data_IF_450803715915
#
_entry.id   IF_450803715915
#
_cell.length_a   1.000
_cell.length_b   1.000
_cell.length_c   1.000
_cell.angle_alpha   90.00
_cell.angle_beta   90.00
_cell.angle_gamma   90.00
#
_symmetry.space_group_name_H-M   'P 1'
#
loop_
_entity.id
_entity.type
_entity.pdbx_description
1 polymer ?
#
# COMPACT_ATOMS: atom_id res chain seq x y z
N UNK A 1 -1.10 -16.59 -35.56
CA UNK A 1 -0.49 -16.24 -34.28
C UNK A 1 -0.78 -17.13 -32.83
N UNK A 2 -0.03 -18.11 -32.90
CA UNK A 2 -0.37 -19.37 -32.24
C UNK A 2 0.63 -18.93 -30.91
N UNK A 3 0.15 -18.42 -29.74
CA UNK A 3 0.60 -18.34 -28.66
C UNK A 3 1.38 -19.33 -28.21
N UNK A 4 3.06 -19.42 -27.69
CA UNK A 4 3.74 -20.55 -27.60
C UNK A 4 3.37 -20.92 -26.11
N UNK A 5 2.68 -22.46 -26.55
CA UNK A 5 2.14 -23.11 -25.57
C UNK A 5 3.07 -23.71 -24.84
N UNK A 6 4.25 -23.51 -23.99
CA UNK A 6 5.02 -23.64 -23.85
C UNK A 6 5.81 -22.75 -22.71
N UNK A 7 5.04 -21.91 -21.97
CA UNK A 7 5.22 -21.32 -20.98
C UNK A 7 5.01 -21.90 -19.78
N UNK A 8 6.24 -21.81 -18.74
CA UNK A 8 7.08 -22.78 -17.64
C UNK A 8 6.91 -21.75 -16.89
N UNK A 9 6.50 -22.17 -15.31
CA UNK A 9 7.59 -21.29 -13.81
C UNK A 9 8.58 -22.12 -13.71
N UNK A 10 9.67 -22.26 -13.76
CA UNK A 10 10.69 -22.74 -13.07
C UNK A 10 11.33 -22.17 -11.77
N UNK A 11 10.46 -23.19 -10.79
CA UNK A 11 10.93 -23.16 -9.33
C UNK A 11 12.05 -23.49 -8.96
N UNK A 12 12.83 -22.49 -8.65
CA UNK A 12 14.54 -23.04 -8.08
C UNK A 12 14.25 -23.21 -6.41
N UNK A 13 14.53 -24.19 -5.51
CA UNK A 13 14.33 -24.82 -4.54
C UNK A 13 16.11 -24.68 -3.75
N UNK A 14 16.63 -23.62 -3.16
CA UNK A 14 17.79 -23.31 -2.54
C UNK A 14 18.13 -24.41 -1.33
N UNK A 15 17.00 -25.33 -0.62
CA UNK A 15 17.57 -26.39 0.42
C UNK A 15 18.50 -27.20 -0.19
N UNK A 16 18.41 -27.65 -1.80
CA UNK A 16 18.62 -28.95 -1.63
C UNK A 16 18.63 -29.01 -3.37
N UNK A 17 19.18 -27.36 -4.29
CA UNK A 17 19.36 -26.86 -5.29
C UNK A 17 18.76 -27.98 -6.56
N UNK A 18 17.52 -28.25 -6.25
CA UNK A 18 16.24 -29.15 -7.29
C UNK A 18 15.60 -27.82 -8.25
N UNK A 19 15.07 -28.16 -9.28
CA UNK A 19 14.22 -27.15 -10.40
C UNK A 19 12.84 -27.96 -10.61
N UNK A 20 11.93 -27.28 -10.33
CA UNK A 20 10.74 -28.11 -10.71
C UNK A 20 10.10 -26.77 -11.71
N UNK A 21 10.01 -27.43 -12.94
CA UNK A 21 8.71 -26.77 -13.94
C UNK A 21 7.61 -26.71 -13.61
N UNK A 22 6.78 -26.26 -13.00
CA UNK A 22 5.61 -26.08 -13.04
C UNK A 22 4.75 -25.28 -14.55
N UNK A 23 3.74 -25.67 -15.08
CA UNK A 23 2.42 -24.92 -15.66
C UNK A 23 2.71 -23.68 -15.92
N UNK A 24 2.57 -22.79 -16.56
CA UNK A 24 2.33 -21.42 -16.40
C UNK A 24 1.46 -20.42 -17.61
N UNK A 25 0.86 -19.35 -17.27
CA UNK A 25 0.41 -18.49 -18.14
C UNK A 25 1.68 -17.36 -19.19
N UNK A 26 1.05 -16.94 -19.93
CA UNK A 26 2.17 -15.64 -20.27
C UNK A 26 2.13 -14.62 -19.05
N UNK A 27 1.43 -14.69 -18.19
CA UNK A 27 1.04 -13.55 -17.07
C UNK A 27 0.83 -14.18 -15.78
N UNK A 28 1.12 -14.86 -15.13
CA UNK A 28 0.65 -15.37 -13.88
C UNK A 28 1.18 -14.31 -12.75
N UNK A 29 0.10 -14.60 -12.23
CA UNK A 29 0.40 -13.51 -10.63
C UNK A 29 1.13 -15.00 -10.09
N UNK A 30 2.10 -14.48 -9.72
CA UNK A 30 3.20 -15.33 -9.18
C UNK A 30 3.49 -14.86 -7.73
N UNK A 31 3.31 -15.72 -6.55
CA UNK A 31 3.69 -15.10 -5.39
C UNK A 31 4.59 -16.07 -4.75
N UNK A 32 5.64 -16.08 -3.92
CA UNK A 32 6.21 -16.72 -3.30
C UNK A 32 6.20 -16.28 -1.85
N UNK A 33 6.09 -17.51 -0.93
CA UNK A 33 6.29 -17.68 0.49
C UNK A 33 6.82 -18.68 1.06
N UNK A 34 7.97 -18.73 1.47
CA UNK A 34 8.54 -19.68 2.70
C UNK A 34 8.71 -21.10 1.80
N UNK A 35 7.66 -21.97 1.60
CA UNK A 35 7.74 -23.08 1.23
C UNK A 35 6.52 -23.55 0.16
N UNK A 36 6.02 -21.83 -0.40
CA UNK A 36 4.64 -22.02 -1.32
C UNK A 36 5.18 -21.55 -2.61
N UNK A 37 4.49 -21.47 -3.47
CA UNK A 37 4.18 -20.87 -4.88
C UNK A 37 2.72 -21.00 -5.20
N UNK A 38 2.32 -19.45 -5.01
CA UNK A 38 1.18 -19.45 -5.72
C UNK A 38 1.15 -18.84 -7.18
N UNK A 39 0.22 -19.69 -7.64
CA UNK A 39 0.62 -19.33 -9.18
C UNK A 39 -0.87 -19.31 -10.20
N UNK A 40 -1.17 -18.77 -11.09
CA UNK A 40 -2.54 -18.68 -11.96
C UNK A 40 -2.29 -19.53 -13.21
N UNK A 41 -3.46 -20.56 -13.58
CA UNK A 41 -3.25 -21.24 -14.60
C UNK A 41 -5.04 -21.15 -15.49
N UNK A 42 -4.49 -20.65 -16.93
CA UNK A 42 -5.62 -20.61 -17.79
C UNK A 42 -6.81 -22.22 -17.80
N UNK A 43 -8.52 -21.98 -18.03
CA UNK A 43 -8.70 -23.35 -18.43
C UNK A 43 -8.59 -22.87 -20.05
N UNK A 44 -7.69 -23.66 -20.68
CA UNK A 44 -7.80 -23.61 -22.18
C UNK A 44 -8.29 -24.70 -22.94
N UNK A 45 -10.07 -24.58 -22.45
CA UNK A 45 -10.65 -24.98 -23.23
C UNK A 45 -11.25 -26.41 -23.35
N UNK A 46 -10.25 -27.38 -22.16
CA UNK A 46 -10.26 -28.44 -22.16
C UNK A 46 -10.05 -29.37 -20.97
N UNK A 47 -10.38 -28.13 -19.46
CA UNK A 47 -10.46 -28.97 -18.25
C UNK A 47 -11.09 -27.36 -17.23
N UNK A 48 -12.01 -28.12 -17.22
CA UNK A 48 -12.97 -26.89 -16.37
C UNK A 48 -11.64 -27.41 -14.87
N UNK A 49 -11.33 -26.22 -14.47
CA UNK A 49 -9.71 -26.36 -13.16
C UNK A 49 -11.01 -26.06 -11.66
N UNK A 50 -12.07 -25.47 -12.09
CA UNK A 50 -13.02 -24.42 -11.04
C UNK A 50 -14.49 -24.94 -11.06
N UNK A 51 -14.41 -25.93 -11.67
CA UNK A 51 -15.63 -27.24 -11.49
C UNK A 51 -16.87 -26.07 -11.39
N UNK A 52 -16.78 -25.23 -12.68
CA UNK A 52 -17.92 -24.32 -12.66
C UNK A 52 -18.90 -24.45 -13.67
N UNK A 53 -18.82 -25.71 -14.60
CA UNK A 53 -18.98 -25.70 -16.03
C UNK A 53 -19.12 -25.19 -16.94
N UNK A 54 -18.19 -24.32 -17.33
CA UNK A 54 -17.76 -24.15 -18.48
C UNK A 54 -16.34 -24.01 -18.54
N UNK A 55 -14.96 -23.72 -19.58
CA UNK A 55 -13.36 -23.75 -19.39
C UNK A 55 -12.95 -22.57 -20.42
N UNK A 56 -13.42 -21.44 -19.68
CA UNK A 56 -12.90 -20.07 -20.33
C UNK A 56 -12.27 -19.47 -19.33
N UNK A 57 -11.85 -19.82 -18.13
CA UNK A 57 -11.25 -19.31 -16.56
C UNK A 57 -9.85 -19.00 -17.45
N UNK A 58 -9.52 -17.49 -17.30
CA UNK A 58 -8.37 -17.06 -17.41
C UNK A 58 -7.50 -17.16 -16.15
N UNK A 59 -7.56 -17.51 -15.08
CA UNK A 59 -6.32 -17.69 -14.20
C UNK A 59 -7.30 -18.24 -12.69
N UNK A 60 -7.24 -19.55 -12.83
CA UNK A 60 -7.33 -20.63 -11.69
C UNK A 60 -6.13 -20.69 -10.77
N UNK A 61 -6.19 -20.51 -9.10
CA UNK A 61 -5.28 -20.33 -8.38
C UNK A 61 -4.74 -21.74 -8.24
N UNK A 62 -3.55 -21.92 -8.52
CA UNK A 62 -2.64 -23.26 -7.53
C UNK A 62 -1.54 -22.78 -7.18
N UNK A 63 -1.42 -23.89 -5.89
CA UNK A 63 -0.60 -23.61 -5.03
C UNK A 63 0.35 -24.87 -5.15
N UNK A 64 1.91 -24.56 -4.98
CA UNK A 64 2.87 -25.45 -5.25
C UNK A 64 3.41 -25.25 -4.08
N UNK A 65 3.79 -26.61 -3.13
CA UNK A 65 4.11 -27.31 -2.05
C UNK A 65 5.61 -27.43 -2.28
N UNK A 66 6.68 -26.57 -2.10
CA UNK A 66 7.96 -26.98 -3.14
C UNK A 66 8.22 -28.32 -1.43
N UNK A 67 7.48 -28.25 -0.19
CA UNK A 67 8.42 -29.57 0.55
C UNK A 67 7.99 -30.80 0.00
N UNK A 68 6.61 -31.15 -0.40
CA UNK A 68 5.89 -32.45 -1.04
C UNK A 68 6.40 -32.69 -2.51
N UNK A 69 6.36 -31.25 -3.08
CA UNK A 69 6.94 -31.26 -4.70
C UNK A 69 5.06 -31.60 -4.87
N UNK A 70 3.90 -31.27 -4.26
CA UNK A 70 2.83 -31.35 -4.87
C UNK A 70 2.19 -30.60 -5.56
N UNK A 71 1.33 -29.78 -6.53
CA UNK A 71 0.66 -29.04 -6.98
C UNK A 71 -0.92 -28.74 -6.74
N UNK A 72 -1.31 -28.62 -6.02
CA UNK A 72 -2.87 -28.41 -5.56
C UNK A 72 -3.50 -27.20 -5.96
N UNK A 73 -5.16 -27.95 -7.27
CA UNK A 73 -5.60 -26.80 -7.72
C UNK A 73 -6.66 -26.12 -6.23
N UNK A 74 -6.80 -24.74 -6.06
CA UNK A 74 -7.75 -24.73 -5.26
C UNK A 74 -9.53 -24.33 -5.68
N UNK A 75 -9.53 -24.43 -6.97
CA UNK A 75 -11.04 -24.23 -7.54
C UNK A 75 -11.25 -23.18 -7.50
N UNK A 76 -10.07 -22.00 -7.30
CA UNK A 76 -10.65 -20.70 -7.79
C UNK A 76 -10.17 -20.08 -8.75
N UNK A 77 -10.73 -19.08 -9.15
CA UNK A 77 -10.65 -18.08 -10.18
C UNK A 77 -10.56 -17.14 -9.59
N UNK A 78 -9.38 -16.08 -10.00
CA UNK A 78 -8.97 -15.25 -9.15
C UNK A 78 -8.43 -14.09 -9.66
N UNK A 79 -8.73 -12.89 -8.99
CA UNK A 79 -7.98 -11.63 -9.19
C UNK A 79 -7.15 -10.99 -8.38
N UNK A 80 -6.40 -10.31 -8.41
CA UNK A 80 -5.37 -9.12 -7.44
C UNK A 80 -5.06 -10.26 -6.15
N UNK A 81 -3.73 -11.33 -6.74
CA UNK A 81 -3.51 -12.36 -5.87
C UNK A 81 -2.70 -11.23 -4.59
N UNK A 82 -2.91 -11.54 -3.35
CA UNK A 82 -2.34 -10.88 -2.35
C UNK A 82 -1.81 -11.80 -1.51
N UNK A 83 -0.77 -11.43 -0.34
CA UNK A 83 -0.46 -12.33 0.86
C UNK A 83 -0.34 -11.41 2.08
N UNK A 84 -0.50 -11.79 2.91
CA UNK A 84 -0.41 -11.56 4.70
C UNK A 84 -0.80 -12.14 5.39
N UNK A 85 0.70 -12.10 6.25
CA UNK A 85 0.24 -13.42 7.71
C UNK A 85 0.52 -14.34 7.44
N UNK A 86 0.83 -15.31 6.23
CA UNK A 86 0.85 -16.88 6.00
C UNK A 86 -0.80 -17.05 5.25
N UNK A 87 -1.16 -16.13 4.52
CA UNK A 87 -2.59 -16.42 3.83
C UNK A 87 -2.70 -15.61 2.77
N UNK A 88 -2.85 -15.90 1.59
CA UNK A 88 -3.40 -15.28 0.26
C UNK A 88 -4.79 -14.73 0.34
N UNK A 89 -5.03 -13.83 -0.28
CA UNK A 89 -6.19 -13.04 -0.33
C UNK A 89 -6.38 -12.65 -1.55
N UNK A 90 -7.26 -12.47 -2.39
CA UNK A 90 -7.87 -12.67 -3.65
C UNK A 90 -9.30 -12.28 -4.06
N UNK A 91 -9.52 -11.73 -4.79
CA UNK A 91 -10.57 -11.33 -5.84
C UNK A 91 -11.43 -11.91 -6.12
N UNK A 92 -12.86 -12.61 -6.51
CA UNK A 92 -13.15 -13.60 -7.34
C UNK A 92 -14.42 -12.82 -7.26
N UNK A 93 -14.73 -12.77 -8.57
CA UNK A 93 -15.80 -12.83 -9.64
C UNK A 93 -17.10 -13.66 -9.65
N UNK A 94 -18.17 -13.73 -8.99
CA UNK A 94 -19.00 -14.79 -8.52
C UNK A 94 -19.73 -15.19 -9.79
N UNK A 95 -19.77 -14.77 -11.12
CA UNK A 95 -19.88 -15.27 -12.40
C UNK A 95 -18.91 -16.26 -12.59
N UNK A 96 -17.90 -15.92 -12.61
CA UNK A 96 -16.87 -17.06 -12.99
C UNK A 96 -16.40 -18.15 -11.99
N UNK A 97 -17.86 -18.08 -11.37
CA UNK A 97 -17.40 -18.91 -9.94
C UNK A 97 -18.88 -19.95 -9.85
N UNK A 98 -19.37 -20.45 -11.06
CA UNK A 98 -20.73 -20.96 -11.33
C UNK A 98 -21.69 -19.94 -10.48
N UNK A 99 -21.67 -18.39 -10.47
CA UNK A 99 -22.66 -17.93 -9.89
C UNK A 99 -23.03 -18.12 -8.58
N UNK A 100 -22.11 -18.46 -7.47
CA UNK A 100 -22.32 -19.02 -6.26
C UNK A 100 -22.56 -17.55 -5.60
N UNK A 101 -23.61 -16.92 -4.83
CA UNK A 101 -23.16 -15.81 -3.88
C UNK A 101 -22.51 -16.05 -2.55
N UNK A 102 -21.50 -15.33 -2.78
CA UNK A 102 -19.87 -15.24 -1.39
C UNK A 102 -20.05 -14.43 -0.90
N UNK A 103 -20.51 -12.91 -1.37
CA UNK A 103 -20.38 -11.80 -0.54
C UNK A 103 -22.09 -11.49 0.34
N UNK A 104 -23.08 -12.47 0.13
CA UNK A 104 -24.25 -12.47 0.54
C UNK A 104 -25.35 -11.11 -0.23
N UNK A 105 -24.95 -10.85 -1.03
CA UNK A 105 -25.52 -10.07 -2.36
C UNK A 105 -26.17 -10.51 -3.74
N UNK A 106 -27.44 -10.62 -3.69
CA UNK A 106 -28.11 -11.06 -5.41
C UNK A 106 -27.28 -10.33 -6.23
N UNK A 107 -26.02 -11.06 -6.61
CA UNK A 107 -26.04 -10.50 -8.32
C UNK A 107 -24.64 -11.35 -9.11
N UNK A 108 -24.51 -10.70 -9.97
CA UNK A 108 -22.61 -10.88 -10.34
C UNK A 108 -21.91 -10.30 -9.77
N UNK A 109 -21.50 -10.49 -8.81
CA UNK A 109 -20.08 -9.26 -7.53
C UNK A 109 -18.79 -9.91 -7.41
N UNK A 110 -17.94 -8.86 -6.86
CA UNK A 110 -16.65 -9.41 -6.99
C UNK A 110 -16.51 -9.63 -5.17
N UNK A 111 -16.00 -10.90 -4.66
CA UNK A 111 -16.09 -11.37 -3.50
C UNK A 111 -14.71 -11.65 -2.72
N UNK A 112 -14.17 -11.01 -1.81
CA UNK A 112 -13.01 -11.28 -1.53
C UNK A 112 -12.74 -12.61 -0.67
N UNK A 113 -12.16 -13.70 -1.28
CA UNK A 113 -11.77 -14.57 -0.62
C UNK A 113 -10.42 -14.61 0.14
N UNK A 114 -9.60 -15.75 1.33
CA UNK A 114 -8.46 -15.83 1.79
C UNK A 114 -8.49 -17.69 2.22
N UNK A 115 -7.11 -17.89 1.55
CA UNK A 115 -6.91 -19.14 1.81
C UNK A 115 -5.32 -19.54 2.82
N UNK A 116 -5.11 -20.19 3.31
CA UNK A 116 -4.03 -20.55 4.10
C UNK A 116 -3.18 -21.28 3.34
N UNK A 117 -2.50 -21.52 2.22
CA UNK A 117 -1.43 -22.52 2.00
C UNK A 117 -1.27 -23.42 2.44
N UNK A 118 -0.78 -23.13 3.53
CA UNK A 118 -0.37 -24.39 4.62
C UNK A 118 -0.58 -25.48 4.87
N UNK A 119 -2.31 -25.20 4.90
CA UNK A 119 -3.35 -26.14 5.50
C UNK A 119 -4.78 -26.15 4.46
N UNK A 120 -4.49 -25.69 3.43
CA UNK A 120 -5.51 -25.56 2.18
C UNK A 120 -7.06 -24.75 2.86
N UNK A 121 -7.45 -24.25 3.90
CA UNK A 121 -7.93 -23.98 5.14
C UNK A 121 -8.78 -22.73 4.13
N UNK A 122 -10.12 -22.13 3.88
CA UNK A 122 -10.29 -21.10 2.82
C UNK A 122 -11.45 -19.96 3.81
N UNK A 123 -11.67 -19.20 3.91
CA UNK A 123 -12.27 -18.47 3.78
C UNK A 123 -13.61 -17.55 3.29
N UNK A 124 -14.74 -17.02 3.54
CA UNK A 124 -15.04 -16.18 2.29
C UNK A 124 -16.19 -15.71 3.22
N UNK A 125 -15.49 -14.62 3.86
CA UNK A 125 -15.85 -13.30 5.01
C UNK A 125 -17.63 -12.47 4.57
N UNK A 126 -17.70 -12.81 3.29
CA UNK A 126 -19.17 -12.00 2.35
C UNK A 126 -18.81 -10.67 2.44
N UNK A 127 -17.81 -10.92 2.14
CA UNK A 127 -17.28 -9.23 1.52
C UNK A 127 -17.22 -9.28 0.01
N UNK A 128 -18.38 -8.04 -0.23
CA UNK A 128 -18.10 -7.02 -1.87
C UNK A 128 -17.23 -6.48 -1.63
N UNK A 129 -15.96 -6.65 -1.64
CA UNK A 129 -14.83 -5.46 -2.45
C UNK A 129 -14.41 -5.49 -3.74
N UNK A 130 -13.99 -3.68 -3.48
CA UNK A 130 -13.63 -3.32 -4.81
C UNK A 130 -11.98 -3.65 -5.04
N UNK A 131 -11.15 -3.77 -4.50
CA UNK A 131 -10.34 -3.96 -4.17
C UNK A 131 -8.91 -3.58 -3.15
N UNK A 132 -7.65 -4.27 -2.68
CA UNK A 132 -7.24 -3.80 -1.79
C UNK A 132 -6.55 -2.68 -1.61
N UNK A 133 -6.61 -2.28 -0.64
CA UNK A 133 -6.50 -0.97 -0.21
C UNK A 133 -5.15 -0.34 0.09
N UNK A 134 -4.01 -1.51 -0.08
CA UNK A 134 -2.58 -1.15 0.35
C UNK A 134 -1.84 -2.26 0.01
N UNK A 135 -0.62 -2.23 -0.22
CA UNK A 135 0.53 -3.42 -0.59
C UNK A 135 0.18 -3.73 1.00
N UNK A 136 0.48 -5.43 0.80
CA UNK A 136 0.42 -5.89 2.14
C UNK A 136 1.69 -6.03 3.10
N UNK A 137 1.46 -6.62 4.22
CA UNK A 137 2.25 -6.56 5.01
C UNK A 137 2.28 -7.91 5.75
N UNK A 138 3.28 -8.50 6.68
CA UNK A 138 2.84 -9.88 6.94
C UNK A 138 2.24 -10.05 8.18
N UNK A 139 0.88 -9.63 7.95
CA UNK A 139 0.14 -9.37 9.91
C UNK A 139 -0.67 -10.49 9.78
N UNK A 140 -1.35 -11.18 8.58
CA UNK A 140 -2.55 -11.62 8.90
C UNK A 140 -3.68 -11.09 8.28
N UNK A 141 -3.57 -9.93 8.30
CA UNK A 141 -4.72 -8.98 8.10
C UNK A 141 -4.98 -8.24 6.85
N UNK A 142 -6.00 -8.15 6.01
CA UNK A 142 -5.88 -7.46 4.91
C UNK A 142 -6.93 -6.02 4.49
N UNK A 143 -6.22 -5.47 4.32
CA UNK A 143 -7.07 -3.92 4.04
C UNK A 143 -7.42 -3.57 3.34
N UNK A 144 -9.25 -3.77 2.32
CA UNK A 144 -9.64 -3.88 1.32
C UNK A 144 -10.27 -2.44 1.58
N UNK A 145 -11.26 -2.32 0.42
CA UNK A 145 -12.58 -0.92 0.34
C UNK A 145 -13.76 -2.12 -0.07
N UNK A 146 -14.52 -1.25 0.58
CA UNK A 146 -16.07 -1.48 -0.11
C UNK A 146 -16.79 -0.36 -0.72
N UNK A 147 -17.51 -0.70 -1.70
CA UNK A 147 -18.48 0.45 -2.23
C UNK A 147 -19.65 0.24 -1.31
N UNK A 148 -20.51 1.56 -0.68
CA UNK A 148 -21.55 1.62 -0.61
C UNK A 148 -22.50 1.92 -1.25
N UNK A 149 -22.35 1.98 -3.03
CA UNK A 149 -23.27 1.67 -3.62
C UNK A 149 -23.98 0.74 -4.07
N UNK A 150 -23.40 -0.88 -3.20
CA UNK A 150 -23.47 -2.18 -3.62
C UNK A 150 -24.70 -2.64 -1.92
N UNK A 151 -23.72 -2.14 -1.06
CA UNK A 151 -24.44 -2.39 0.74
C UNK A 151 -25.63 -1.45 1.36
N UNK A 152 -25.63 0.29 0.71
CA UNK A 152 -26.10 0.89 1.51
C UNK A 152 -24.94 1.95 1.98
N UNK A 153 -25.65 2.82 2.87
CA UNK A 153 -24.55 3.55 4.12
C UNK A 153 -24.14 2.69 4.81
N UNK A 154 -22.67 2.54 5.24
CA UNK A 154 -21.75 1.39 5.71
C UNK A 154 -21.33 2.83 6.81
N UNK A 155 -20.84 3.61 6.51
CA UNK A 155 -20.46 5.03 7.39
C UNK A 155 -21.12 5.51 8.32
N UNK A 156 -22.43 5.51 8.21
CA UNK A 156 -23.66 6.39 8.61
C UNK A 156 -24.06 8.03 7.88
N UNK A 157 -23.55 8.24 7.34
CA UNK A 157 -23.12 9.51 6.71
C UNK A 157 -24.42 10.08 6.50
N UNK A 158 -25.57 9.18 5.99
CA UNK A 158 -26.58 9.80 5.13
C UNK A 158 -26.66 9.57 3.63
N UNK A 159 -25.56 9.32 3.06
CA UNK A 159 -25.36 8.30 1.57
C UNK A 159 -24.85 7.25 1.31
N UNK A 160 -24.76 6.72 0.21
CA UNK A 160 -24.00 5.59 -0.34
C UNK A 160 -23.19 5.68 -1.58
N UNK A 161 -22.23 6.81 -1.71
CA UNK A 161 -21.32 7.34 -2.77
C UNK A 161 -19.84 6.83 -2.29
N UNK A 162 -19.85 6.09 -0.70
CA UNK A 162 -18.39 6.07 -0.08
C UNK A 162 -17.83 4.53 -0.22
N UNK A 163 -16.34 5.25 -0.10
CA UNK A 163 -15.30 3.86 -0.12
C UNK A 163 -15.36 3.98 1.36
N UNK A 164 -15.61 3.11 2.00
CA UNK A 164 -15.62 2.27 3.41
C UNK A 164 -14.27 1.41 3.37
N UNK A 165 -13.52 1.68 4.59
CA UNK A 165 -12.53 0.74 4.34
C UNK A 165 -12.57 -0.40 5.40
N UNK A 166 -12.21 -1.71 4.98
CA UNK A 166 -12.91 -2.73 5.58
C UNK A 166 -11.08 -3.25 6.53
N UNK A 167 -10.85 -3.52 7.90
CA UNK A 167 -9.44 -4.60 7.76
C UNK A 167 -10.52 -6.24 7.78
N UNK A 168 -10.16 -7.17 7.09
CA UNK A 168 -10.27 -8.71 7.42
C UNK A 168 -9.20 -8.93 7.84
N UNK A 169 -9.40 -9.76 9.04
CA UNK A 169 -8.17 -10.38 9.86
C UNK A 169 -8.13 -12.40 9.85
N UNK A 170 -7.53 -12.64 8.62
CA UNK A 170 -7.79 -14.30 8.49
C UNK A 170 -7.69 -15.41 9.68
N UNK A 171 -6.62 -14.83 10.58
CA UNK A 171 -6.82 -15.77 11.38
C UNK A 171 -7.44 -16.10 12.39
N UNK A 172 -8.35 -14.99 12.52
CA UNK A 172 -9.42 -14.97 13.54
C UNK A 172 -10.93 -15.26 12.47
N UNK A 173 -10.77 -14.96 11.41
CA UNK A 173 -11.57 -14.56 10.29
C UNK A 173 -12.96 -13.69 10.91
N UNK A 174 -12.47 -12.66 10.92
CA UNK A 174 -13.11 -11.21 11.75
C UNK A 174 -13.12 -9.82 10.53
N UNK A 175 -13.72 -9.56 10.19
CA UNK A 175 -14.28 -7.97 9.48
C UNK A 175 -14.27 -7.18 10.84
N UNK A 176 -13.65 -6.06 10.68
CA UNK A 176 -13.97 -4.47 11.36
C UNK A 176 -14.01 -3.40 10.14
N UNK A 177 -15.11 -2.96 10.62
CA UNK A 177 -15.15 -1.47 9.47
C UNK A 177 -15.49 -0.51 10.70
N UNK A 178 -14.56 0.17 10.42
CA UNK A 178 -14.61 1.21 11.39
C UNK A 178 -15.28 2.67 11.43
N UNK A 179 -16.16 2.61 10.06
CA UNK A 179 -17.40 3.94 9.74
C UNK A 179 -16.67 4.80 8.99
N UNK A 180 -15.62 4.58 8.79
CA UNK A 180 -15.21 6.36 8.25
C UNK A 180 -15.07 6.17 6.97
N UNK A 181 -14.96 7.05 5.73
CA UNK A 181 -15.11 7.09 4.13
C UNK A 181 -13.81 7.72 4.39
N UNK A 182 -13.07 6.84 3.46
CA UNK A 182 -11.83 7.01 2.39
C UNK A 182 -11.68 6.56 1.16
N UNK A 183 -11.21 7.69 0.23
CA UNK A 183 -11.19 7.22 -1.22
C UNK A 183 -9.39 7.22 -1.31
N UNK A 184 -9.11 7.32 -0.48
CA UNK A 184 -7.46 7.25 -0.09
C UNK A 184 -6.70 5.84 -0.12
N UNK A 185 -6.20 5.55 -0.46
CA UNK A 185 -4.91 4.20 0.05
C UNK A 185 -4.80 4.06 1.83
N UNK A 186 -5.03 3.11 2.19
CA UNK A 186 -4.85 3.03 3.57
C UNK A 186 -3.07 2.58 3.81
N UNK A 187 -2.56 3.18 5.06
CA UNK A 187 -1.34 2.87 5.61
C UNK A 187 -0.79 2.17 6.40
N UNK A 188 -0.99 0.47 6.51
CA UNK A 188 -0.28 -0.43 7.69
C UNK A 188 1.06 -0.08 8.29
N UNK A 189 0.98 -0.45 9.31
CA UNK A 189 2.25 -0.03 10.09
C UNK A 189 2.68 -1.16 11.17
N UNK A 190 2.80 -2.33 11.45
CA UNK A 190 2.79 -3.31 12.58
C UNK A 190 1.25 -3.23 12.92
N UNK A 191 0.70 -2.96 14.07
CA UNK A 191 -0.59 -3.26 14.50
C UNK A 191 -1.80 -1.90 14.37
N UNK A 192 -1.03 -1.15 13.29
CA UNK A 192 -1.40 0.00 13.29
C UNK A 192 -1.80 0.25 11.43
N UNK A 193 -3.35 1.17 11.40
CA UNK A 193 -3.74 1.62 10.11
C UNK A 193 -4.36 3.00 9.98
N UNK A 194 -3.10 3.42 9.31
CA UNK A 194 -3.76 5.06 8.96
C UNK A 194 -4.30 5.23 7.80
N UNK A 195 -5.26 6.22 7.96
CA UNK A 195 -6.71 6.44 6.90
C UNK A 195 -6.55 7.80 7.34
N UNK A 196 -6.71 8.83 5.75
CA UNK A 196 -7.25 10.11 5.76
C UNK A 196 -8.61 10.01 5.01
N UNK A 197 -9.28 10.85 5.82
CA UNK A 197 -10.93 10.55 5.68
C UNK A 197 -11.21 12.06 4.99
N UNK A 198 -12.07 12.26 3.99
CA UNK A 198 -12.57 13.42 3.19
C UNK A 198 -14.05 13.89 3.76
N UNK A 199 -13.91 15.00 4.84
CA UNK A 199 -14.97 15.32 5.70
C UNK A 199 -16.18 15.51 4.64
N UNK A 200 -16.17 15.77 3.26
CA UNK A 200 -17.20 15.99 2.51
C UNK A 200 -18.26 14.42 2.21
N UNK A 201 -16.98 13.38 1.90
CA UNK A 201 -17.40 12.07 1.98
C UNK A 201 -18.15 11.20 3.54
N UNK A 202 -17.68 12.55 4.23
CA UNK A 202 -18.47 11.99 5.83
C UNK A 202 -19.10 13.08 5.93
N UNK A 203 -20.28 13.23 5.34
CA UNK A 203 -21.53 13.29 5.99
C UNK A 203 -21.28 15.20 6.20
N UNK A 204 -20.45 16.08 5.38
CA UNK A 204 -19.98 17.34 5.70
C UNK A 204 -19.77 17.69 6.97
N UNK A 205 -19.38 16.68 7.86
CA UNK A 205 -18.86 16.75 9.15
C UNK A 205 -17.78 17.63 9.17
N UNK A 206 -17.88 18.68 10.34
CA UNK A 206 -16.22 19.23 10.48
C UNK A 206 -15.28 18.39 11.36
N UNK A 207 -14.51 17.39 11.02
CA UNK A 207 -14.01 16.41 11.69
C UNK A 207 -12.59 16.80 12.45
N UNK A 208 -11.61 18.65 11.69
CA UNK A 208 -10.78 18.75 12.14
C UNK A 208 -10.70 19.75 13.12
N UNK A 209 -12.16 20.44 13.54
CA UNK A 209 -12.65 21.79 13.99
C UNK A 209 -11.98 22.66 13.31
N UNK A 210 -11.68 22.89 12.13
CA UNK A 210 -11.08 24.02 11.54
C UNK A 210 -12.72 24.89 11.21
N UNK A 211 -13.89 24.64 11.09
CA UNK A 211 -15.02 25.39 10.70
C UNK A 211 -15.46 24.84 8.62
N UNK A 212 -14.47 24.00 8.51
CA UNK A 212 -14.52 23.98 7.24
C UNK A 212 -15.27 22.31 6.77
N UNK A 213 -15.14 21.96 5.68
CA UNK A 213 -15.71 20.42 5.78
C UNK A 213 -15.19 19.70 4.63
N UNK A 214 -14.18 19.69 3.95
CA UNK A 214 -13.06 20.17 2.83
C UNK A 214 -11.84 19.43 2.81
N UNK A 215 -11.64 19.09 4.47
CA UNK A 215 -10.12 18.86 4.78
C UNK A 215 -10.24 17.36 4.84
N UNK A 216 -8.99 16.84 4.69
CA UNK A 216 -8.43 14.87 4.58
C UNK A 216 -8.50 15.17 6.11
N UNK A 217 -9.15 14.57 6.77
CA UNK A 217 -8.27 13.90 8.23
C UNK A 217 -7.60 12.49 8.67
N UNK A 218 -7.15 13.11 9.27
CA UNK A 218 -6.29 12.15 9.91
C UNK A 218 -7.11 10.69 11.02
N UNK A 219 -7.12 9.88 10.72
CA UNK A 219 -7.17 8.59 11.55
C UNK A 219 -6.30 7.56 11.51
N UNK A 220 -6.35 7.00 12.51
CA UNK A 220 -5.29 6.11 13.00
C UNK A 220 -6.09 4.65 13.99
N UNK A 221 -6.61 3.50 12.73
CA UNK A 221 -6.89 2.62 14.18
C UNK A 221 -6.04 1.51 14.66
N UNK A 222 -6.36 1.37 15.70
CA UNK A 222 -5.05 1.37 16.73
C UNK A 222 -6.06 -0.05 17.60
N UNK A 223 -5.05 -1.01 17.68
CA UNK A 223 -4.88 -2.35 18.84
C UNK A 223 -5.91 -3.14 17.95
N UNK A 224 -6.06 -4.46 18.06
CA UNK A 224 -7.24 -5.79 17.64
C UNK A 224 -8.52 -5.62 17.26
N UNK A 225 -9.01 -4.51 17.57
CA UNK A 225 -10.38 -3.99 17.83
C UNK A 225 -10.54 -2.86 16.48
N UNK A 226 -9.20 -1.86 16.04
CA UNK A 226 -9.15 -1.15 15.48
C UNK A 226 -9.95 0.05 15.59
N UNK A 227 -9.87 0.53 16.91
CA UNK A 227 -10.95 1.92 16.89
C UNK A 227 -9.87 2.62 16.74
N UNK A 228 -10.80 3.73 15.80
CA UNK A 228 -10.30 4.87 15.02
C UNK A 228 -10.31 5.86 16.21
N UNK A 229 -8.95 6.49 15.98
CA UNK A 229 -8.37 7.55 16.99
C UNK A 229 -8.53 8.86 15.67
N UNK A 230 -9.26 9.89 15.90
CA UNK A 230 -9.22 11.00 14.99
C UNK A 230 -7.90 11.59 15.75
N UNK A 231 -7.33 11.99 14.75
CA UNK A 231 -6.51 12.88 14.84
C UNK A 231 -6.30 14.89 15.58
N UNK A 232 -7.94 14.93 15.17
CA UNK A 232 -7.95 16.68 15.31
C UNK A 232 -7.27 17.28 14.56
N UNK A 233 -6.79 17.10 12.78
CA UNK A 233 -6.11 18.29 11.93
C UNK A 233 -6.48 17.84 10.67
N UNK A 234 -6.54 18.14 9.27
CA UNK A 234 -6.33 18.43 8.02
C UNK A 234 -4.94 17.71 8.15
N UNK A 235 -4.79 17.12 6.74
CA UNK A 235 -3.75 16.47 6.00
C UNK A 235 -4.13 15.65 4.85
N UNK A 236 -3.49 15.43 4.08
CA UNK A 236 -3.20 14.98 2.59
C UNK A 236 -3.00 13.87 1.98
N UNK A 237 -1.97 13.12 2.61
CA UNK A 237 -1.57 11.78 2.23
C UNK A 237 -0.68 11.47 3.80
N UNK A 238 -0.58 9.67 3.70
CA UNK A 238 -0.39 9.42 4.48
C UNK A 238 0.75 7.73 4.13
N UNK A 239 1.59 7.93 4.69
CA UNK A 239 3.07 6.92 4.65
C UNK A 239 3.47 6.49 6.26
N UNK A 240 3.90 5.46 5.76
CA UNK A 240 4.58 4.57 7.10
C UNK A 240 5.98 3.97 6.95
N UNK A 241 6.43 3.56 8.12
CA UNK A 241 7.45 2.91 8.06
C UNK A 241 8.04 2.18 9.66
N UNK A 242 8.65 1.29 9.65
CA UNK A 242 8.92 0.54 10.74
C UNK A 242 7.81 0.55 11.51
N UNK A 243 7.86 1.57 12.64
CA UNK A 243 6.52 1.61 13.50
C UNK A 243 5.75 3.01 13.86
N UNK A 244 6.21 3.65 12.92
CA UNK A 244 5.84 4.51 12.29
C UNK A 244 4.55 5.11 11.48
N UNK A 245 3.74 5.44 11.78
CA UNK A 245 2.83 6.87 10.91
C UNK A 245 3.30 8.07 10.56
N UNK A 246 3.43 8.41 9.07
CA UNK A 246 3.92 9.98 8.67
C UNK A 246 2.68 10.59 8.01
N UNK A 247 2.28 11.46 7.88
CA UNK A 247 1.44 12.24 7.12
C UNK A 247 1.91 13.86 7.20
N UNK A 248 1.45 14.58 5.89
CA UNK A 248 1.42 15.81 5.46
C UNK A 248 0.13 16.15 6.46
N UNK A 249 0.51 17.27 7.63
CA UNK A 249 -0.33 18.17 8.69
C UNK A 249 -0.47 19.51 7.90
N UNK A 250 -1.56 20.08 7.34
CA UNK A 250 -2.07 21.64 7.18
C UNK A 250 -1.44 22.31 8.30
N UNK A 251 -1.10 23.27 8.27
CA UNK A 251 -0.34 24.38 8.96
C UNK A 251 -1.83 25.62 8.57
N UNK A 252 -3.11 25.35 8.23
CA UNK A 252 -4.41 26.51 8.27
C UNK A 252 -4.36 26.65 9.88
N UNK A 253 -3.96 27.82 10.52
CA UNK A 253 -4.29 28.64 11.42
C UNK A 253 -3.07 28.17 12.86
N UNK A 254 -2.23 27.98 12.44
CA UNK A 254 -0.95 27.71 12.92
C UNK A 254 0.72 27.66 12.43
N UNK A 255 0.91 28.45 12.46
CA UNK A 255 2.87 28.30 11.82
C UNK A 255 3.36 26.89 12.81
N UNK A 256 3.91 25.73 11.82
CA UNK A 256 3.87 24.61 12.61
C UNK A 256 5.19 24.66 12.32
N UNK A 257 6.16 25.61 11.01
CA UNK A 257 7.46 24.99 11.23
C UNK A 257 8.20 26.17 11.68
N UNK A 258 7.42 27.56 11.50
CA UNK A 258 8.33 28.13 12.33
C UNK A 258 8.67 29.91 11.09
N UNK A 259 8.33 29.96 10.11
CA UNK A 259 8.77 30.79 8.86
C UNK A 259 7.50 32.16 8.63
N UNK A 260 6.40 32.38 9.76
CA UNK A 260 5.44 33.26 10.02
C UNK A 260 4.67 32.76 8.46
N UNK A 261 4.36 31.98 7.94
CA UNK A 261 2.92 31.37 7.11
C UNK A 261 2.75 30.33 7.46
N UNK A 262 1.29 30.09 6.62
CA UNK A 262 0.23 29.35 7.02
C UNK A 262 0.07 28.18 6.56
N UNK A 263 0.31 28.28 4.83
CA UNK A 263 0.24 27.50 4.16
C UNK A 263 0.58 26.13 3.69
N UNK A 264 1.72 25.82 4.52
CA UNK A 264 2.46 24.48 4.57
C UNK A 264 1.55 23.34 4.60
N UNK A 265 2.65 22.24 4.24
CA UNK A 265 2.20 20.90 4.77
C UNK A 265 3.61 20.25 5.18
N UNK A 266 3.21 20.06 6.99
CA UNK A 266 4.58 19.64 7.60
C UNK A 266 4.34 18.37 8.32
N UNK A 267 5.20 17.76 7.87
CA UNK A 267 6.03 16.12 8.67
C UNK A 267 4.93 15.96 10.21
N UNK A 268 4.48 15.57 10.00
CA UNK A 268 3.21 14.42 11.23
C UNK A 268 4.48 13.06 11.50
N UNK A 269 4.83 13.03 12.54
CA UNK A 269 5.22 11.63 12.75
C UNK A 269 4.43 10.58 13.87
N UNK A 270 3.36 10.14 14.16
CA UNK A 270 2.90 9.36 14.84
C UNK A 270 3.29 8.12 15.09
N UNK A 271 3.79 7.87 16.69
CA UNK A 271 3.57 6.04 16.84
C UNK A 271 2.73 5.82 18.18
N UNK A 272 2.47 4.82 18.80
CA UNK A 272 2.10 4.59 19.86
C UNK A 272 2.61 5.33 21.21
N UNK A 273 3.78 5.55 21.05
CA UNK A 273 4.90 6.27 21.99
C UNK A 273 4.49 7.49 21.87
N UNK A 274 3.85 8.48 21.12
CA UNK A 274 3.52 9.98 20.65
C UNK A 274 2.17 9.85 20.15
N UNK A 275 1.14 9.38 20.31
CA UNK A 275 0.09 8.98 19.73
C UNK A 275 -0.97 10.60 19.71
N UNK A 276 -0.19 11.53 20.09
CA UNK A 276 -0.57 13.28 19.41
C UNK A 276 0.05 13.73 18.42
N UNK A 277 1.13 12.34 17.91
CA UNK A 277 2.29 12.98 16.87
C UNK A 277 3.10 13.84 16.92
N UNK A 278 4.17 14.16 16.92
CA UNK A 278 5.22 14.78 16.45
C UNK A 278 5.40 15.55 15.17
N UNK A 279 5.20 16.98 15.61
CA UNK A 279 5.63 17.98 14.11
C UNK A 279 7.08 17.97 13.93
N UNK A 280 7.06 17.63 12.76
CA UNK A 280 9.02 17.42 12.25
C UNK A 280 9.67 18.89 11.72
N UNK A 281 8.65 19.83 11.89
CA UNK A 281 8.74 21.22 11.62
C UNK A 281 9.69 21.32 10.07
N UNK A 282 9.17 20.01 9.53
CA UNK A 282 9.47 20.25 8.20
C UNK A 282 8.43 20.20 6.84
N UNK A 283 8.54 21.28 6.05
CA UNK A 283 7.87 20.94 4.93
C UNK A 283 8.33 20.23 3.68
N UNK A 284 6.95 18.92 3.96
CA UNK A 284 7.12 17.89 3.08
C UNK A 284 6.27 17.92 1.88
N UNK A 285 7.14 17.49 0.53
CA UNK A 285 6.33 17.13 -0.47
C UNK A 285 5.52 15.85 -0.44
N UNK A 286 5.97 14.84 0.04
CA UNK A 286 5.87 13.50 -0.38
C UNK A 286 6.74 12.50 0.92
N UNK A 287 6.01 11.78 1.35
CA UNK A 287 6.72 10.76 1.87
C UNK A 287 6.96 9.27 0.50
N UNK A 288 8.59 9.36 0.24
CA UNK A 288 9.46 8.61 -0.70
C UNK A 288 9.52 6.90 -0.63
N UNK A 289 9.65 6.73 0.91
CA UNK A 289 10.17 5.54 1.29
C UNK A 289 11.27 5.74 2.18
N UNK A 290 11.87 4.24 3.02
CA UNK A 290 12.88 4.40 3.66
C UNK A 290 14.11 3.82 3.00
N UNK A 291 15.07 4.02 4.60
CA UNK A 291 16.35 3.77 4.18
C UNK A 291 16.99 3.78 5.92
N UNK A 292 17.06 2.13 5.86
CA UNK A 292 17.84 1.44 7.03
C UNK A 292 16.09 2.26 8.38
N UNK A 293 16.37 3.09 9.35
CA UNK A 293 15.53 3.03 10.40
C UNK A 293 14.99 4.75 9.83
N UNK A 294 15.74 5.08 8.75
CA UNK A 294 15.10 6.20 8.40
C UNK A 294 14.18 6.37 7.50
N UNK A 295 12.95 7.18 7.24
CA UNK A 295 12.34 7.72 6.27
C UNK A 295 13.15 8.43 5.29
N UNK A 296 12.68 8.66 4.49
CA UNK A 296 12.84 9.09 3.11
C UNK A 296 11.47 9.90 2.79
N UNK A 297 11.90 11.36 2.64
CA UNK A 297 11.18 12.42 2.57
C UNK A 297 11.52 13.54 1.52
N UNK A 298 10.68 13.91 0.94
CA UNK A 298 11.10 15.30 -0.22
C UNK A 298 10.80 16.61 0.68
N UNK A 299 12.17 17.22 0.93
CA UNK A 299 11.61 18.62 1.57
C UNK A 299 11.91 19.69 0.07
N UNK A 300 10.67 20.47 0.30
CA UNK A 300 10.49 21.71 -0.52
C UNK A 300 11.15 23.08 -0.31
N UNK A 301 11.93 22.75 -0.64
CA UNK A 301 13.00 24.36 -0.06
C UNK A 301 12.33 25.86 -0.74
N UNK A 302 10.55 26.04 -1.77
CA UNK A 302 10.44 27.16 -1.98
C UNK A 302 9.38 27.73 -0.64
N UNK A 303 8.81 26.87 0.15
CA UNK A 303 8.58 26.22 1.27
C UNK A 303 8.83 26.87 2.34
N UNK A 304 9.84 26.08 2.97
CA UNK A 304 10.73 26.04 3.63
C UNK A 304 12.08 27.54 4.10
N UNK A 305 12.03 28.16 2.85
CA UNK A 305 12.71 29.90 2.76
C UNK A 305 14.22 28.87 2.99
N UNK A 306 14.78 27.90 2.70
CA UNK A 306 16.54 27.31 2.58
C UNK A 306 16.86 26.91 1.45
N UNK A 307 17.77 26.77 1.45
CA UNK A 307 18.95 26.07 0.04
C UNK A 307 19.32 24.88 0.49
N UNK A 308 18.70 23.81 0.33
CA UNK A 308 19.17 22.54 1.49
C UNK A 308 19.68 21.67 0.48
N UNK A 309 19.96 22.09 -0.84
CA UNK A 309 21.20 21.15 -1.99
C UNK A 309 22.68 21.75 -1.97
N UNK A 310 22.57 23.27 -1.77
CA UNK A 310 23.47 24.18 -1.87
C UNK A 310 23.77 24.35 -3.07
N UNK A 311 23.05 24.51 -4.26
CA UNK A 311 23.30 24.63 -5.59
C UNK A 311 22.91 25.93 -6.14
N UNK A 312 22.62 26.81 -4.95
CA UNK A 312 22.54 28.50 -5.01
C UNK A 312 21.14 29.04 -5.67
N UNK A 313 20.15 28.10 -5.92
CA UNK A 313 18.46 28.57 -5.63
C UNK A 313 17.95 28.03 -4.36
N UNK A 314 16.54 28.11 -4.23
CA UNK A 314 15.32 27.53 -3.40
C UNK A 314 14.43 27.12 -4.01
N UNK A 315 14.52 26.78 -5.30
CA UNK A 315 13.43 26.33 -6.03
C UNK A 315 13.38 24.36 -6.27
N UNK A 316 13.70 23.94 -5.35
CA UNK A 316 14.16 22.58 -5.60
C UNK A 316 13.66 21.37 -4.66
N UNK A 317 13.30 20.56 -4.83
CA UNK A 317 12.82 19.62 -4.04
C UNK A 317 14.21 18.26 -3.67
N UNK A 318 14.25 18.29 -2.23
CA UNK A 318 15.50 18.08 -1.63
C UNK A 318 15.39 16.59 -1.01
N UNK A 319 15.83 15.64 -1.58
CA UNK A 319 15.97 14.51 -0.55
C UNK A 319 16.60 14.40 0.66
N UNK A 320 15.51 14.18 1.56
CA UNK A 320 16.09 14.37 3.21
C UNK A 320 15.32 12.90 3.59
N UNK A 321 16.34 12.91 5.09
CA UNK A 321 16.27 11.64 5.55
C UNK A 321 15.68 12.16 7.16
N UNK A 322 14.53 11.29 7.49
CA UNK A 322 13.96 12.11 8.81
C UNK A 322 14.37 10.20 10.16
N UNK A 323 15.04 10.98 11.15
CA UNK A 323 15.02 9.78 12.33
C UNK A 323 13.75 9.84 13.06
N UNK A 324 13.14 8.99 12.72
CA UNK A 324 11.62 8.76 13.46
C UNK A 324 11.75 8.54 15.14
N UNK A 325 12.94 7.83 15.42
CA UNK A 325 13.41 7.52 16.72
C UNK A 325 14.23 8.50 17.30
N UNK A 326 14.90 9.65 17.06
CA UNK A 326 15.28 11.17 17.49
C UNK A 326 14.46 12.37 17.00
N UNK A 327 13.73 12.20 15.56
CA UNK A 327 12.59 13.67 15.25
C UNK A 327 14.19 13.86 14.94
N UNK A 328 15.18 13.62 14.16
CA UNK A 328 16.54 14.08 13.55
C UNK A 328 16.17 14.29 12.57
N UNK A 329 16.30 15.20 11.54
CA UNK A 329 15.99 16.00 10.24
C UNK A 329 17.18 15.81 9.42
N UNK A 330 17.46 15.12 8.80
CA UNK A 330 19.44 15.42 7.71
C UNK A 330 19.37 15.77 6.36
N UNK A 331 19.22 16.59 5.68
CA UNK A 331 19.13 16.92 4.26
C UNK A 331 20.09 15.66 3.85
N UNK A 332 19.79 15.07 2.43
CA UNK A 332 20.68 14.33 1.73
C UNK A 332 21.89 15.26 0.49
N UNK A 333 21.34 16.22 0.72
CA UNK A 333 22.08 17.29 -0.14
C UNK A 333 21.42 16.74 -2.01
N UNK A 334 20.80 15.98 -2.24
CA UNK A 334 20.27 15.40 -3.55
C UNK A 334 18.98 15.69 -4.29
N UNK A 335 18.57 17.01 -5.07
CA UNK A 335 17.90 17.40 -6.05
C UNK A 335 16.95 16.45 -6.42
N UNK A 336 15.53 16.29 -6.60
CA UNK A 336 14.83 15.37 -6.74
C UNK A 336 13.87 16.41 -7.59
N UNK A 337 13.26 15.96 -8.95
CA UNK A 337 12.30 16.44 -9.53
C UNK A 337 10.65 16.36 -9.10
N UNK A 338 10.24 15.14 -8.77
CA UNK A 338 9.40 14.36 -7.90
C UNK A 338 9.90 12.93 -7.60
N UNK A 339 9.75 12.37 -6.81
CA UNK A 339 10.46 11.15 -6.31
C UNK A 339 9.48 10.41 -7.13
N UNK A 340 9.82 9.28 -8.03
CA UNK A 340 9.41 7.71 -8.10
C UNK A 340 9.87 6.93 -6.90
N UNK A 341 8.64 6.45 -6.39
CA UNK A 341 8.96 5.65 -4.97
C UNK A 341 10.14 4.68 -5.20
N UNK A 342 11.22 5.51 -4.23
CA UNK A 342 12.66 4.64 -4.22
C UNK A 342 12.41 3.25 -4.41
N UNK A 343 13.42 2.49 -4.70
CA UNK A 343 13.53 1.22 -4.94
C UNK A 343 14.06 0.87 -3.57
N UNK A 344 13.58 0.09 -2.73
CA UNK A 344 14.24 0.14 -1.50
C UNK A 344 14.46 -1.80 -1.72
N UNK A 345 15.29 -2.43 -1.48
CA UNK A 345 16.21 -3.50 -1.42
C UNK A 345 17.30 -3.69 -0.51
N UNK A 346 16.71 -4.66 0.36
CA UNK A 346 18.10 -5.18 1.49
C UNK A 346 18.66 -4.24 2.17
N UNK A 347 18.21 -3.23 2.75
CA UNK A 347 18.12 -2.43 3.33
C UNK A 347 19.26 -1.04 2.71
N UNK A 348 19.33 -0.98 0.94
CA UNK A 348 19.78 -0.41 0.25
C UNK A 348 18.08 0.19 -0.84
N UNK A 349 18.55 1.83 -0.81
CA UNK A 349 17.66 2.34 -1.77
C UNK A 349 18.11 3.12 -2.81
N UNK A 350 17.77 3.15 -3.89
CA UNK A 350 17.67 3.42 -4.71
C UNK A 350 16.92 4.60 -5.39
N UNK A 351 17.10 5.74 -5.80
CA UNK A 351 16.51 7.30 -6.20
C UNK A 351 16.67 7.95 -6.87
N UNK A 352 16.28 8.51 -7.86
CA UNK A 352 16.67 8.93 -9.44
C UNK A 352 17.25 10.76 -8.56
N UNK A 353 18.27 10.88 -8.85
CA UNK A 353 18.73 12.62 -8.78
C UNK A 353 18.85 13.45 -9.87
N UNK A 354 18.30 14.56 -9.97
CA UNK A 354 17.57 15.63 -11.39
C UNK A 354 18.85 16.18 -11.05
N UNK A 355 19.47 16.58 -12.19
CA UNK A 355 20.80 17.04 -12.58
C UNK A 355 20.45 18.46 -12.58
N UNK A 356 19.66 18.79 -12.79
CA UNK A 356 18.70 20.26 -13.51
C UNK A 356 18.47 20.93 -11.41
N UNK A 357 18.06 19.85 -10.79
CA UNK A 357 17.55 20.70 -9.45
C UNK A 357 18.77 19.97 -8.79
N UNK A 358 19.55 19.63 -8.98
CA UNK A 358 21.05 19.35 -8.52
C UNK A 358 22.37 20.90 -8.96
N UNK A 359 21.56 21.48 -9.71
CA UNK A 359 22.62 22.15 -10.86
C UNK A 359 23.91 21.85 -11.13
N UNK A 360 24.27 20.51 -11.32
CA UNK A 360 24.90 19.66 -11.95
C UNK A 360 25.29 18.38 -12.98
N UNK A 361 25.93 18.28 -14.15
CA UNK A 361 25.95 17.36 -14.83
C UNK A 361 26.50 16.11 -13.91
N UNK A 362 25.79 14.95 -13.73
CA UNK A 362 26.13 14.36 -12.61
C UNK A 362 26.82 13.15 -13.32
N UNK A 363 26.32 12.56 -15.08
CA UNK A 363 26.73 11.84 -15.88
C UNK A 363 27.63 12.31 -16.95
N UNK A 364 27.98 13.44 -17.13
CA UNK A 364 29.12 13.85 -17.59
C UNK A 364 28.84 14.03 -19.38
N UNK A 365 27.37 14.27 -19.78
CA UNK A 365 26.90 14.08 -21.16
C UNK A 365 26.88 15.92 -21.85
N UNK A 366 27.23 16.76 -21.06
CA UNK A 366 27.09 18.11 -20.91
C UNK A 366 25.50 19.12 -21.26
N UNK A 367 24.60 18.37 -20.49
CA UNK A 367 23.08 18.80 -20.31
C UNK A 367 22.99 18.82 -18.52
N UNK A 368 21.90 18.86 -18.57
CA UNK A 368 21.25 19.12 -17.05
C UNK A 368 19.81 18.01 -17.15
N UNK A 369 19.20 17.71 -18.01
CA UNK A 369 18.65 17.08 -18.19
C UNK A 369 17.73 16.09 -17.72
N UNK A 370 19.09 14.96 -17.35
CA UNK A 370 18.89 13.87 -17.06
C UNK A 370 18.78 13.61 -15.52
N UNK A 371 17.75 12.51 -15.57
CA UNK A 371 17.72 11.69 -14.05
C UNK A 371 18.60 10.59 -13.69
N UNK A 372 19.94 10.85 -12.85
CA UNK A 372 20.98 9.82 -12.53
C UNK A 372 20.55 8.59 -11.09
N UNK A 373 20.70 7.16 -11.44
CA UNK A 373 20.47 6.61 -10.58
C UNK A 373 21.36 6.81 -9.26
N UNK A 374 21.38 7.07 -8.04
CA UNK A 374 22.03 7.22 -7.13
C UNK A 374 21.34 5.98 -6.06
N UNK A 375 22.16 5.28 -5.37
CA UNK A 375 21.97 4.19 -4.26
C UNK A 375 22.56 4.88 -3.32
N UNK A 376 21.42 4.97 -2.57
CA UNK A 376 21.85 4.83 -0.72
C UNK A 376 22.40 3.58 -0.43
N UNK A 377 23.19 4.10 0.34
CA UNK A 377 24.00 2.52 1.41
C UNK A 377 24.22 2.70 2.71
N UNK A 378 23.00 2.05 3.57
CA UNK A 378 23.59 2.03 5.06
C UNK A 378 24.58 1.49 5.44
N UNK A 379 25.10 2.65 5.99
CA UNK A 379 26.74 2.40 6.79
C UNK A 379 26.41 1.36 8.07
N UNK A 380 27.00 0.50 7.61
CA UNK A 380 27.14 -0.67 8.92
C UNK A 380 28.44 -0.44 9.41
N UNK A 381 28.52 0.85 11.07
CA UNK A 381 29.61 0.90 11.20
C UNK A 381 29.35 -0.13 12.32
#
# INVERSE_FOLDING_TARGET
MTLDRDTRINVFDARDDSVTALPGSNTPDLFVREDFVAFTLPEDGALDLNGDGDTLDSSVLQLYDARTRAVANTGWVTRDVRSSGGWLGFHVNEREQGRADLDGQPGEGTAFVAIDPATGAERVPGIASTGFASPERETGRFLLQQSELVLGDLNGDGDALDLVPLLYDARRNSVHAPGLASSQPLVEVGPHVGIVVDERDHGAQDLDGDGLVSSGVLFVLTGSNAVALNLGFAGSWIGGHSSHLFAARSERGEDLNGDDDHDDQVLLDWSERTPSGRNARIVVGSIDGAFGEQTLVTLLEPFQGIDANQDGDREDAVLTAYDAGGGSVRSLGLGVVAAPAPLSFFGSTAVLVSEQAQGADLNLDGDLLDQVLHTLLQRID
#
